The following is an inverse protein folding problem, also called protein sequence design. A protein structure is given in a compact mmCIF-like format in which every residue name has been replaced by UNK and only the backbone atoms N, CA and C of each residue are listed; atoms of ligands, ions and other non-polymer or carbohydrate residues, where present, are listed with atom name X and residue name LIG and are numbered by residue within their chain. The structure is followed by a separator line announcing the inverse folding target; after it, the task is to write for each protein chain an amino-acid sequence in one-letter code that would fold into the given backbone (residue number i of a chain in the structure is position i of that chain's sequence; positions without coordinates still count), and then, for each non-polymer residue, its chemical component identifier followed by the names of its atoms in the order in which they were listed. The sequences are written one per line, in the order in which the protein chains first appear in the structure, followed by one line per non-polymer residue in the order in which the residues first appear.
data_IF_191452320074
#
_entry.id   IF_191452320074
#
_cell.length_a   1.000
_cell.length_b   1.000
_cell.length_c   1.000
_cell.angle_alpha   90.00
_cell.angle_beta   90.00
_cell.angle_gamma   90.00
#
_symmetry.space_group_name_H-M   'P 1'
#
loop_
_entity.id
_entity.type
_entity.pdbx_description
1 polymer ?
#
# COMPACT_ATOMS: atom_id res chain seq x y z
N UNK A 1 7.88 14.45 2.78
CA UNK A 1 6.35 14.05 2.79
C UNK A 1 5.54 13.56 3.25
N UNK A 2 4.45 13.76 4.22
CA UNK A 2 4.16 12.59 5.28
C UNK A 2 2.62 12.00 4.91
N UNK A 3 2.71 10.78 4.54
CA UNK A 3 1.71 9.88 4.55
C UNK A 3 0.95 9.60 5.87
N UNK A 4 -0.41 9.90 6.25
CA UNK A 4 -1.16 9.52 7.32
C UNK A 4 -2.23 8.58 6.50
N UNK A 5 -2.04 7.35 6.96
CA UNK A 5 -2.92 6.09 6.26
C UNK A 5 -4.04 5.68 7.98
N UNK A 6 -4.87 5.68 7.81
CA UNK A 6 -5.94 4.88 8.81
C UNK A 6 -5.40 3.61 9.21
N UNK A 7 -5.27 3.16 10.85
CA UNK A 7 -4.44 1.95 11.34
C UNK A 7 -4.61 0.33 10.57
N UNK A 8 -6.01 0.26 10.06
CA UNK A 8 -6.09 -0.79 9.33
C UNK A 8 -5.52 -0.84 8.05
N UNK A 9 -5.36 0.17 6.64
CA UNK A 9 -4.59 0.23 5.77
C UNK A 9 -2.82 0.31 6.23
N UNK A 10 -2.72 0.45 7.23
CA UNK A 10 -1.01 0.33 7.49
C UNK A 10 -1.03 -1.17 8.07
N UNK A 11 -2.03 -1.91 8.41
CA UNK A 11 -1.55 -3.47 8.55
C UNK A 11 -1.37 -3.90 7.18
N UNK A 12 -2.93 -4.02 6.35
CA UNK A 12 -2.75 -4.09 5.37
C UNK A 12 -1.30 -3.75 4.38
N UNK A 13 -1.05 -2.67 3.91
CA UNK A 13 0.41 -2.00 3.69
C UNK A 13 1.02 -2.63 4.22
N UNK A 14 1.43 -3.06 5.63
CA UNK A 14 2.86 -4.11 6.05
C UNK A 14 2.46 -5.62 5.30
N UNK A 15 1.20 -5.93 5.34
CA UNK A 15 1.33 -7.13 5.01
C UNK A 15 1.95 -7.69 3.09
N UNK A 16 1.23 -6.18 2.85
CA UNK A 16 1.82 -6.03 0.78
C UNK A 16 3.28 -6.02 0.88
N UNK A 17 3.87 -5.07 1.63
CA UNK A 17 5.20 -4.74 1.77
C UNK A 17 6.19 -5.66 1.87
N UNK A 18 5.10 -7.04 3.16
CA UNK A 18 6.35 -8.21 3.54
C UNK A 18 6.67 -9.42 1.92
N UNK A 19 5.02 -9.35 1.70
CA UNK A 19 5.12 -10.21 0.30
C UNK A 19 6.05 -9.68 -0.82
N UNK A 20 5.57 -8.35 -1.26
CA UNK A 20 6.07 -7.90 -2.63
C UNK A 20 7.38 -7.70 -2.60
N UNK A 21 7.94 -6.72 -1.06
CA UNK A 21 8.68 -5.17 -1.35
C UNK A 21 9.40 -5.41 -0.13
N UNK A 22 9.86 -6.55 0.70
CA UNK A 22 10.63 -7.21 1.65
C UNK A 22 11.26 -5.88 2.06
N UNK A 23 11.89 -5.38 1.02
CA UNK A 23 13.41 -4.62 1.32
C UNK A 23 12.82 -3.09 1.90
N UNK A 24 11.12 -3.06 1.82
CA UNK A 24 10.78 -1.63 2.00
C UNK A 24 9.96 -1.62 3.38
N UNK A 25 10.05 -2.73 3.99
CA UNK A 25 9.90 -2.87 5.63
C UNK A 25 10.24 -1.66 6.15
N UNK A 26 11.56 -1.48 6.43
CA UNK A 26 11.81 -0.30 7.18
C UNK A 26 11.40 0.76 6.87
N UNK A 27 10.98 1.47 5.43
CA UNK A 27 10.24 2.65 5.78
C UNK A 27 8.65 2.53 6.58
N UNK A 28 8.22 1.46 6.64
CA UNK A 28 6.74 1.16 7.02
C UNK A 28 7.36 2.04 8.39
N UNK A 29 8.13 1.89 9.46
CA UNK A 29 8.60 2.63 10.35
C UNK A 29 8.74 4.24 10.41
N UNK A 30 8.88 4.61 9.01
CA UNK A 30 9.27 6.00 8.85
C UNK A 30 8.41 6.70 8.53
N UNK A 31 7.03 6.06 7.65
CA UNK A 31 6.01 6.37 7.36
C UNK A 31 4.68 7.64 8.46
N UNK A 32 5.21 7.81 9.57
CA UNK A 32 4.61 8.18 10.14
C UNK A 32 5.79 9.03 11.08
N UNK A 33 6.58 9.21 10.97
CA UNK A 33 7.52 10.11 11.69
C UNK A 33 8.62 10.72 11.30
N UNK A 34 8.47 10.85 9.70
CA UNK A 34 9.34 11.00 9.20
C UNK A 34 9.11 11.54 8.36
N UNK A 35 9.71 12.64 7.15
CA UNK A 35 9.44 12.84 5.69
C UNK A 35 9.45 11.45 4.77
N UNK A 36 8.90 10.80 4.22
CA UNK A 36 9.39 9.96 3.30
C UNK A 36 9.51 11.03 2.02
N UNK A 37 10.59 10.17 1.12
CA UNK A 37 10.77 10.62 -0.52
C UNK A 37 9.38 10.57 -1.27
N UNK A 38 8.97 11.07 -2.15
CA UNK A 38 8.18 10.95 -3.22
C UNK A 38 8.22 9.26 -4.11
N UNK A 39 9.89 9.20 -4.17
CA UNK A 39 10.00 7.65 -4.75
C UNK A 39 10.17 6.31 -3.76
N UNK A 40 9.90 6.75 -2.41
CA UNK A 40 9.88 5.88 -1.88
C UNK A 40 8.48 5.48 -1.64
N UNK A 41 7.61 6.52 -0.98
CA UNK A 41 5.99 6.00 -1.62
C UNK A 41 5.52 5.74 -2.98
N UNK A 42 6.30 6.27 -3.91
CA UNK A 42 6.39 5.00 -5.58
C UNK A 42 6.38 3.91 -5.44
N UNK A 43 7.16 3.29 -4.41
CA UNK A 43 7.97 1.89 -4.52
C UNK A 43 6.62 1.33 -3.78
N UNK A 44 5.87 2.02 -2.47
CA UNK A 44 4.77 1.58 -1.83
C UNK A 44 3.79 1.36 -2.67
N UNK A 45 3.48 2.30 -3.39
CA UNK A 45 2.33 2.42 -4.36
C UNK A 45 2.16 1.23 -5.54
N UNK A 46 3.74 1.35 -5.67
CA UNK A 46 3.92 -0.05 -6.89
C UNK A 46 3.43 -1.66 -6.38
N UNK A 47 4.17 -1.57 -4.96
CA UNK A 47 3.19 -3.10 -3.97
C UNK A 47 2.30 -3.04 -3.90
N UNK A 48 1.33 -2.05 -3.48
CA UNK A 48 -0.10 -2.15 -3.80
C UNK A 48 -0.73 -2.54 -4.71
N UNK A 49 -0.62 -1.88 -5.99
CA UNK A 49 -0.36 -2.19 -7.39
C UNK A 49 -0.42 -3.68 -7.65
N UNK A 50 0.65 -4.28 -7.50
CA UNK A 50 1.19 -5.03 -7.70
C UNK A 50 -0.04 -6.19 -6.71
N UNK A 51 0.05 -6.33 -5.86
CA UNK A 51 -0.93 -6.90 -4.60
C UNK A 51 -2.13 -6.47 -5.19
N UNK A 52 -2.88 -5.49 -5.73
CA UNK A 52 -4.31 -5.50 -6.52
C UNK A 52 -4.65 -6.19 -7.40
N UNK A 53 -3.37 -6.38 -8.29
CA UNK A 53 -3.42 -6.86 -9.70
C UNK A 53 -3.52 -8.42 -9.48
N UNK A 54 -2.52 -9.15 -8.52
CA UNK A 54 -2.90 -10.04 -7.80
C UNK A 54 -3.68 -10.85 -7.41
N UNK A 55 -4.48 -10.12 -6.39
CA UNK A 55 -5.81 -10.84 -5.32
C UNK A 55 -6.63 -9.55 -5.44
N UNK A 56 -6.88 -8.78 -5.97
CA UNK A 56 -7.79 -7.70 -5.45
C UNK A 56 -9.30 -8.03 -6.79
N UNK A 57 -8.59 -9.04 -7.32
CA UNK A 57 -10.55 -9.13 -8.71
C UNK A 57 -10.87 -10.49 -8.14
N UNK A 58 -12.27 -10.96 -8.34
CA UNK A 58 -12.62 -12.12 -8.50
C UNK A 58 -12.30 -12.09 -10.15
N UNK A 59 -13.25 -13.94 -10.14
CA UNK A 59 -13.01 -14.47 -11.14
C UNK A 59 -13.79 -13.88 -12.59
N UNK A 60 -14.51 -12.64 -12.39
CA UNK A 60 -15.31 -12.13 -13.18
C UNK A 60 -15.06 -10.43 -13.11
N UNK A 61 -13.61 -10.51 -12.99
CA UNK A 61 -13.16 -9.12 -13.04
C UNK A 61 -13.51 -8.10 -12.35
N UNK A 62 -14.32 -8.17 -11.16
CA UNK A 62 -15.14 -7.32 -10.16
C UNK A 62 -14.23 -7.31 -8.96
N UNK A 63 -14.10 -6.17 -8.19
CA UNK A 63 -13.62 -6.08 -7.21
C UNK A 63 -13.70 -7.22 -5.91
N UNK A 64 -12.97 -7.92 -5.07
CA UNK A 64 -13.09 -8.86 -4.27
C UNK A 64 -12.80 -7.52 -2.80
N UNK A 65 -13.39 -8.18 -1.75
CA UNK A 65 -12.97 -7.32 -0.27
C UNK A 65 -11.98 -6.62 -0.35
N UNK A 66 -10.58 -7.67 -0.46
CA UNK A 66 -9.52 -7.28 -0.41
C UNK A 66 -9.18 -6.38 -1.62
N UNK A 67 -9.79 -6.65 -2.52
CA UNK A 67 -9.56 -5.14 -3.79
C UNK A 67 -9.96 -4.14 -3.46
N UNK A 68 -11.24 -3.87 -2.26
CA UNK A 68 -11.99 -3.08 -2.16
C UNK A 68 -10.67 -1.80 -0.79
N UNK A 69 -10.34 -3.14 -0.12
CA UNK A 69 -8.93 -2.34 0.80
C UNK A 69 -7.91 -1.61 -0.11
N UNK A 70 -7.27 -2.66 -1.10
CA UNK A 70 -6.08 -2.14 -1.74
C UNK A 70 -6.28 -1.21 -2.49
N UNK A 71 -7.50 -0.60 -2.84
CA UNK A 71 -7.71 0.38 -3.51
C UNK A 71 -7.69 1.64 -2.66
N UNK A 72 -8.23 1.78 -1.36
CA UNK A 72 -8.32 2.31 -0.89
C UNK A 72 -6.82 3.10 -0.23
N UNK A 73 -5.97 1.76 0.00
CA UNK A 73 -4.60 2.06 0.33
C UNK A 73 -3.85 2.59 -0.51
N UNK A 74 -4.31 2.10 -2.03
CA UNK A 74 -3.32 2.77 -3.40
C UNK A 74 -3.94 4.59 -3.23
N UNK A 75 -5.42 4.69 -2.79
CA UNK A 75 -5.84 6.59 -3.06
C UNK A 75 -5.04 7.11 -1.95
N UNK A 76 -5.26 6.37 -0.32
CA UNK A 76 -4.29 7.15 0.69
C UNK A 76 -3.10 7.05 0.35
N UNK A 77 -2.04 6.51 -0.25
CA UNK A 77 -0.54 6.76 -0.70
C UNK A 77 -0.92 7.82 -1.58
N UNK A 78 -1.05 8.06 -2.26
CA UNK A 78 -1.57 8.95 -3.81
C UNK A 78 -1.89 10.62 -3.35
N UNK A 79 -2.36 10.84 -1.78
CA UNK A 79 -2.44 11.70 -1.55
C UNK A 79 -1.43 12.57 -0.92
N UNK A 80 -1.41 13.83 -0.99
CA UNK A 80 -0.16 14.70 -0.20
C UNK A 80 0.18 14.79 0.91
#
# INVERSE_FOLDING_TARGET
MRVKLRPDLKELLGEVVKKQRPDLVDLLSRLDNEDVEPEEVGALFDAAGDEFMATGLNDDDTLNQRGIHLEELIGGLRLP
#
